data_IF_226628230276
#
_entry.id   IF_226628230276
#
_cell.length_a   1.000
_cell.length_b   1.000
_cell.length_c   1.000
_cell.angle_alpha   90.00
_cell.angle_beta   90.00
_cell.angle_gamma   90.00
#
_symmetry.space_group_name_H-M   'P 1'
#
loop_
_entity.id
_entity.type
_entity.pdbx_description
1 polymer ?
#
# COMPACT_ATOMS: atom_id res chain seq x y z
N UNK A 1 -33.09 -47.12 37.77
CA UNK A 1 -32.82 -46.43 37.45
C UNK A 1 -31.21 -45.92 38.03
N UNK A 2 -30.26 -45.57 37.03
CA UNK A 2 -29.17 -45.95 36.97
C UNK A 2 -28.77 -44.23 37.24
N UNK A 3 -28.23 -43.60 38.36
CA UNK A 3 -27.84 -42.30 39.28
C UNK A 3 -26.29 -42.53 38.17
N UNK A 4 -26.05 -41.89 37.82
CA UNK A 4 -24.97 -41.72 36.98
C UNK A 4 -24.42 -40.37 37.78
N UNK A 5 -22.90 -40.69 38.71
CA UNK A 5 -21.85 -39.86 39.55
C UNK A 5 -21.49 -39.04 38.48
N UNK A 6 -22.00 -37.72 38.71
CA UNK A 6 -21.25 -36.46 38.27
C UNK A 6 -19.93 -35.91 38.96
N UNK A 7 -18.65 -36.23 38.46
CA UNK A 7 -17.49 -35.87 38.80
C UNK A 7 -17.68 -34.40 39.04
N UNK A 8 -17.19 -33.97 39.98
CA UNK A 8 -17.11 -32.75 40.04
C UNK A 8 -15.47 -31.77 39.82
N UNK A 9 -15.63 -30.56 38.73
CA UNK A 9 -14.60 -30.25 38.67
C UNK A 9 -14.22 -29.34 40.03
N UNK A 10 -12.73 -29.40 40.32
CA UNK A 10 -12.42 -29.12 41.59
C UNK A 10 -11.80 -27.20 41.53
N UNK A 11 -12.10 -26.83 42.29
CA UNK A 11 -11.31 -24.99 41.94
C UNK A 11 -9.99 -25.13 41.62
N UNK A 12 -9.09 -26.50 42.42
CA UNK A 12 -7.27 -26.62 42.07
C UNK A 12 -7.65 -26.44 40.75
N UNK A 13 -7.69 -27.63 40.35
CA UNK A 13 -7.64 -28.03 38.43
C UNK A 13 -7.96 -27.16 37.64
N UNK A 14 -9.31 -26.26 38.04
CA UNK A 14 -9.26 -24.69 37.08
C UNK A 14 -8.07 -24.30 36.93
N UNK A 15 -7.54 -23.77 38.49
CA UNK A 15 -6.59 -22.87 38.48
C UNK A 15 -5.65 -23.23 38.33
N UNK A 16 -4.46 -24.47 38.27
CA UNK A 16 -3.26 -24.85 37.40
C UNK A 16 -3.74 -24.99 36.03
N UNK A 17 -5.06 -25.31 35.44
CA UNK A 17 -4.94 -25.14 34.21
C UNK A 17 -4.79 -23.52 33.49
N UNK A 18 -5.47 -22.92 34.41
CA UNK A 18 -5.40 -21.35 33.90
C UNK A 18 -3.81 -20.84 33.91
N UNK A 19 -3.06 -21.11 35.33
CA UNK A 19 -2.10 -20.41 35.23
C UNK A 19 -0.96 -20.90 33.75
N UNK A 20 -1.42 -22.66 33.76
CA UNK A 20 -0.11 -23.16 32.52
C UNK A 20 -0.79 -22.12 30.98
N UNK A 21 -2.29 -22.49 31.11
CA UNK A 21 -2.51 -21.48 29.59
C UNK A 21 -1.81 -19.79 29.91
N UNK A 22 -1.55 -19.43 31.03
CA UNK A 22 -1.36 -18.03 31.01
C UNK A 22 0.27 -17.86 30.89
N UNK A 23 1.55 -18.95 31.18
CA UNK A 23 2.49 -18.94 30.80
C UNK A 23 2.50 -19.57 29.44
N UNK A 24 2.06 -20.22 28.82
CA UNK A 24 1.92 -21.02 27.48
C UNK A 24 1.73 -19.68 26.42
N UNK A 25 0.73 -18.69 26.90
CA UNK A 25 0.01 -17.13 26.12
C UNK A 25 1.27 -16.38 26.04
N UNK A 26 1.80 -15.94 27.34
CA UNK A 26 2.90 -15.04 27.29
C UNK A 26 4.52 -15.31 26.33
N UNK A 27 4.76 -16.21 25.92
CA UNK A 27 5.26 -16.41 25.25
C UNK A 27 4.65 -16.41 23.63
N UNK A 28 3.78 -16.88 23.53
CA UNK A 28 3.03 -17.21 22.44
C UNK A 28 2.92 -15.71 21.74
N UNK A 29 2.09 -15.00 22.19
CA UNK A 29 1.78 -13.34 21.98
C UNK A 29 2.72 -12.76 21.16
N UNK A 30 4.25 -12.65 21.64
CA UNK A 30 5.39 -11.70 21.36
C UNK A 30 6.00 -12.22 20.08
N UNK A 31 6.21 -14.13 19.74
CA UNK A 31 6.62 -14.61 18.63
C UNK A 31 5.39 -14.28 17.43
N UNK A 32 4.12 -14.31 17.77
CA UNK A 32 3.22 -13.80 16.94
C UNK A 32 2.85 -12.57 16.15
N UNK A 33 3.49 -11.63 17.24
CA UNK A 33 3.55 -10.36 16.63
C UNK A 33 4.35 -10.20 15.55
N UNK A 34 5.63 -10.72 15.92
CA UNK A 34 7.29 -10.46 15.25
C UNK A 34 6.41 -11.52 13.74
N UNK A 35 5.94 -12.70 13.48
CA UNK A 35 5.46 -13.42 13.06
C UNK A 35 4.44 -12.72 11.66
N UNK A 36 3.54 -11.69 12.23
CA UNK A 36 2.58 -11.24 11.75
C UNK A 36 3.53 -10.45 11.07
N UNK A 37 4.13 -9.14 11.32
CA UNK A 37 5.39 -8.20 11.05
C UNK A 37 5.77 -8.91 9.48
N UNK A 38 6.72 -9.77 9.66
CA UNK A 38 7.24 -11.08 8.78
C UNK A 38 6.37 -11.02 7.54
N UNK A 39 5.46 -11.87 7.99
CA UNK A 39 4.05 -12.07 7.10
C UNK A 39 3.45 -10.35 5.94
N UNK A 40 3.55 -9.53 6.74
CA UNK A 40 3.12 -8.34 5.97
C UNK A 40 4.20 -8.12 5.12
N UNK A 41 5.59 -7.94 5.72
CA UNK A 41 6.83 -7.54 4.65
C UNK A 41 6.74 -8.25 3.78
N UNK A 42 6.29 -9.94 3.49
CA UNK A 42 6.23 -10.69 2.08
C UNK A 42 5.02 -10.56 1.55
N UNK A 43 4.31 -9.93 1.78
CA UNK A 43 2.85 -9.43 1.07
C UNK A 43 2.99 -8.10 0.50
N UNK A 44 4.29 -7.42 1.28
CA UNK A 44 4.14 -5.85 0.78
C UNK A 44 4.92 -6.31 -0.67
N UNK A 45 6.37 -6.94 -0.16
CA UNK A 45 7.52 -7.83 -1.34
C UNK A 45 6.53 -7.94 -2.82
N UNK A 46 5.56 -8.94 -3.00
CA UNK A 46 4.71 -9.69 -3.36
C UNK A 46 3.76 -8.43 -4.37
N UNK A 47 3.36 -7.81 -3.80
CA UNK A 47 2.26 -6.84 -4.14
C UNK A 47 3.52 -5.59 -5.18
N UNK A 48 4.77 -5.16 -4.80
CA UNK A 48 6.01 -4.46 -5.06
C UNK A 48 6.17 -5.44 -6.85
N UNK A 49 6.65 -6.81 -6.50
CA UNK A 49 6.66 -7.38 -8.00
C UNK A 49 5.72 -7.39 -8.83
N UNK A 50 4.50 -7.42 -8.48
CA UNK A 50 2.99 -7.89 -9.35
C UNK A 50 3.21 -5.75 -10.20
N UNK A 51 3.47 -4.99 -9.47
CA UNK A 51 3.52 -3.43 -9.72
C UNK A 51 4.60 -3.34 -10.79
N UNK A 52 5.74 -4.08 -10.41
CA UNK A 52 6.96 -3.93 -11.63
C UNK A 52 6.40 -4.85 -12.52
N UNK A 53 6.20 -6.02 -12.56
CA UNK A 53 5.18 -6.78 -13.67
C UNK A 53 3.82 -5.91 -14.55
N UNK A 54 3.32 -5.42 -14.13
CA UNK A 54 2.46 -4.79 -14.87
C UNK A 54 3.13 -3.08 -15.18
N UNK A 55 4.16 -2.53 -14.98
CA UNK A 55 4.96 -2.09 -15.12
C UNK A 55 5.52 -2.12 -16.69
N UNK A 56 6.44 -3.26 -16.49
CA UNK A 56 6.54 -4.28 -17.73
C UNK A 56 5.91 -4.55 -18.97
N UNK A 57 4.52 -4.87 -18.59
CA UNK A 57 3.82 -4.87 -19.45
C UNK A 57 3.47 -3.50 -19.99
N UNK A 58 3.19 -2.49 -19.26
CA UNK A 58 2.61 -1.19 -20.01
C UNK A 58 3.52 -0.43 -21.05
N UNK A 59 4.91 -0.78 -20.61
CA UNK A 59 6.06 -0.16 -21.14
C UNK A 59 6.29 -1.19 -22.96
N UNK A 60 6.25 -2.00 -22.77
CA UNK A 60 6.23 -3.32 -24.13
C UNK A 60 4.93 -2.66 -24.94
N UNK A 61 3.72 -2.31 -24.27
CA UNK A 61 2.31 -1.72 -24.95
C UNK A 61 2.77 -0.59 -25.28
N UNK A 62 3.42 0.56 -24.53
CA UNK A 62 3.69 1.89 -25.21
C UNK A 62 5.21 2.05 -25.92
N UNK A 63 5.74 1.48 -26.89
CA UNK A 63 6.90 1.77 -27.23
C UNK A 63 7.79 1.51 -26.48
N UNK A 64 7.93 0.86 -25.13
CA UNK A 64 9.09 1.01 -24.08
C UNK A 64 9.12 2.75 -22.92
N UNK A 65 8.24 3.39 -23.70
CA UNK A 65 7.72 4.56 -23.16
C UNK A 65 7.01 4.06 -21.32
N UNK A 66 7.32 4.71 -20.61
CA UNK A 66 6.91 4.40 -19.16
C UNK A 66 5.96 5.15 -18.39
N UNK A 67 4.78 4.64 -17.72
CA UNK A 67 3.83 5.83 -17.07
C UNK A 67 4.76 6.95 -15.98
N UNK A 68 4.10 8.24 -16.40
CA UNK A 68 4.58 9.22 -15.54
C UNK A 68 4.27 9.06 -13.92
N UNK A 69 5.10 10.16 -13.17
CA UNK A 69 5.34 9.33 -11.94
C UNK A 69 4.04 10.43 -10.86
N UNK A 70 3.27 10.79 -11.79
CA UNK A 70 2.59 12.08 -11.26
C UNK A 70 0.88 11.40 -10.89
N UNK A 71 0.07 11.96 -9.89
CA UNK A 71 -1.19 11.31 -9.48
C UNK A 71 -2.26 12.43 -10.12
N UNK A 72 -2.62 12.09 -11.63
CA UNK A 72 -3.64 12.63 -12.19
C UNK A 72 -4.20 14.28 -12.21
N UNK A 73 -2.46 14.99 -11.82
CA UNK A 73 -2.77 16.29 -11.52
C UNK A 73 -2.32 17.19 -12.74
N UNK A 74 -2.11 16.36 -13.96
CA UNK A 74 -2.07 16.87 -15.40
C UNK A 74 -2.83 16.71 -16.34
N UNK A 75 -3.79 15.75 -15.85
CA UNK A 75 -5.44 15.43 -16.75
C UNK A 75 -4.31 14.34 -17.79
N UNK A 76 -3.21 14.24 -18.20
CA UNK A 76 -2.53 13.62 -19.12
C UNK A 76 -2.21 11.85 -18.82
N UNK A 77 -2.59 10.97 -19.16
CA UNK A 77 -2.93 9.85 -19.37
C UNK A 77 -1.26 9.11 -19.59
N UNK A 78 -0.55 9.64 -20.12
CA UNK A 78 0.84 10.04 -20.25
C UNK A 78 1.74 9.38 -18.94
N UNK A 79 1.18 10.76 -17.83
CA UNK A 79 1.95 10.85 -17.06
C UNK A 79 1.56 10.82 -15.54
N UNK A 80 0.32 10.05 -15.80
CA UNK A 80 0.05 9.47 -14.72
C UNK A 80 -0.46 7.96 -14.10
N UNK A 81 0.65 7.51 -13.40
CA UNK A 81 0.54 5.97 -13.11
C UNK A 81 -1.07 5.32 -12.20
N UNK A 82 -1.24 6.60 -11.55
CA UNK A 82 -2.47 6.38 -10.11
C UNK A 82 -3.20 7.53 -10.76
N UNK A 83 -4.49 7.58 -10.51
CA UNK A 83 -5.38 8.33 -10.83
C UNK A 83 -5.63 9.34 -9.35
N UNK A 84 -5.92 10.59 -9.64
CA UNK A 84 -6.47 11.51 -7.99
C UNK A 84 -7.61 10.59 -7.39
N UNK A 85 -7.14 11.12 -5.88
CA UNK A 85 -8.89 10.66 -5.14
C UNK A 85 -9.96 10.89 -6.29
N UNK A 86 -11.10 10.56 -5.69
CA UNK A 86 -12.36 10.26 -6.40
C UNK A 86 -13.44 11.02 -5.54
N UNK A 87 -14.35 11.87 -5.55
CA UNK A 87 -15.23 12.18 -4.91
C UNK A 87 -16.06 10.94 -4.56
N UNK A 88 -17.00 10.39 -3.68
CA UNK A 88 -17.74 9.48 -3.57
C UNK A 88 -19.02 9.55 -5.01
N UNK A 89 -20.17 10.31 -4.66
CA UNK A 89 -21.08 11.35 -4.69
C UNK A 89 -20.89 11.68 -6.58
N UNK A 90 -20.13 12.61 -6.64
CA UNK A 90 -19.61 13.85 -7.68
C UNK A 90 -18.72 12.92 -9.21
N UNK A 91 -17.98 12.17 -8.31
CA UNK A 91 -16.85 11.50 -9.02
C UNK A 91 -15.77 12.68 -9.82
N UNK A 92 -16.08 13.57 -8.91
CA UNK A 92 -14.79 14.62 -9.33
C UNK A 92 -13.84 14.45 -8.59
N UNK A 93 -12.58 14.96 -9.34
CA UNK A 93 -10.63 15.03 -8.86
C UNK A 93 -10.55 15.72 -7.70
N UNK A 94 -10.52 14.85 -6.15
CA UNK A 94 -9.92 15.32 -5.09
C UNK A 94 -8.40 15.47 -4.86
N UNK A 95 -7.59 16.99 -4.44
CA UNK A 95 -6.41 17.10 -4.06
C UNK A 95 -5.81 16.79 -2.68
N UNK A 96 -6.65 16.89 -2.06
CA UNK A 96 -6.68 17.23 -0.44
C UNK A 96 -8.29 16.95 0.18
N UNK A 97 -8.21 16.52 1.45
CA UNK A 97 -9.06 16.18 1.76
C UNK A 97 -10.29 15.11 1.84
N UNK A 98 -9.50 13.88 1.74
CA UNK A 98 -10.23 12.72 1.02
C UNK A 98 -10.21 11.58 1.54
N UNK A 99 -10.73 10.48 1.59
CA UNK A 99 -10.80 9.38 2.54
C UNK A 99 -10.31 8.43 1.86
N UNK A 100 -9.62 7.43 2.53
CA UNK A 100 -8.87 5.93 1.51
C UNK A 100 -9.96 5.18 0.63
N UNK A 101 -11.17 5.39 0.35
CA UNK A 101 -11.77 5.07 -0.28
C UNK A 101 -12.20 5.92 -1.81
N UNK A 102 -11.97 6.64 -1.02
CA UNK A 102 -11.83 8.25 -2.90
C UNK A 102 -10.05 8.14 -3.30
N UNK A 103 -9.68 7.78 -2.62
CA UNK A 103 -8.13 7.30 -3.02
C UNK A 103 -8.32 5.99 -4.16
N UNK A 104 -8.75 5.09 -3.77
CA UNK A 104 -8.89 3.49 -3.81
C UNK A 104 -9.49 3.58 -5.16
N UNK A 105 -10.98 4.82 -5.49
CA UNK A 105 -11.65 4.47 -6.93
C UNK A 105 -11.04 5.46 -7.88
N UNK A 106 -10.01 6.69 -7.37
CA UNK A 106 -8.65 7.46 -7.99
C UNK A 106 -7.65 6.20 -8.12
N UNK A 107 -7.29 5.56 -7.67
CA UNK A 107 -6.29 4.52 -7.98
C UNK A 107 -6.75 3.83 -8.98
N UNK A 108 -7.98 3.26 -9.32
CA UNK A 108 -8.95 2.78 -10.41
C UNK A 108 -9.14 3.16 -11.93
N UNK A 109 -8.96 4.42 -11.95
CA UNK A 109 -8.33 5.49 -12.94
C UNK A 109 -7.32 5.62 -13.44
N UNK A 110 -6.16 5.15 -13.10
CA UNK A 110 -5.10 5.60 -13.31
C UNK A 110 -4.62 4.45 -14.85
N UNK A 111 -3.76 4.85 -15.22
CA UNK A 111 -2.93 4.31 -16.02
C UNK A 111 -2.64 2.78 -16.28
N UNK A 112 -1.89 3.04 -15.38
CA UNK A 112 -1.38 1.54 -14.74
C UNK A 112 -2.58 0.39 -14.47
N UNK A 113 -3.88 1.01 -13.77
CA UNK A 113 -4.30 0.13 -13.09
C UNK A 113 -5.33 -1.08 -14.17
N UNK A 114 -5.35 -1.43 -15.67
CA UNK A 114 -5.88 -2.53 -16.33
C UNK A 114 -4.58 -3.56 -16.18
N UNK A 115 -3.68 -2.76 -15.82
CA UNK A 115 -2.07 -4.43 -15.75
C UNK A 115 -2.22 -5.34 -14.93
N UNK A 116 -2.69 -4.18 -13.59
CA UNK A 116 -2.99 -5.47 -11.84
C UNK A 116 -3.89 -5.35 -11.80
N UNK A 117 -5.08 -4.77 -12.18
CA UNK A 117 -6.43 -4.85 -11.83
C UNK A 117 -6.92 -5.02 -10.37
N UNK A 118 -6.19 -4.31 -9.35
CA UNK A 118 -6.37 -4.35 -8.06
C UNK A 118 -5.99 -3.28 -7.30
N UNK A 119 -6.85 -2.50 -6.79
CA UNK A 119 -6.15 -1.01 -6.45
C UNK A 119 -5.59 -1.47 -5.11
N UNK A 120 -5.89 -2.22 -4.31
CA UNK A 120 -5.21 -2.40 -2.90
C UNK A 120 -3.70 -2.98 -3.15
N UNK A 121 -3.30 -3.07 -4.49
CA UNK A 121 -1.98 -3.90 -4.88
C UNK A 121 -0.98 -2.28 -4.02
N UNK A 122 -1.75 -1.64 -4.68
CA UNK A 122 -0.64 0.05 -4.13
C UNK A 122 -0.33 0.24 -3.00
N UNK A 123 -0.81 -0.38 -1.94
CA UNK A 123 -0.89 -0.08 -0.44
C UNK A 123 -0.05 -1.40 0.22
N UNK A 124 0.91 -1.33 1.21
CA UNK A 124 1.47 -2.46 1.35
C UNK A 124 1.02 -2.54 3.28
N UNK A 125 0.16 -3.67 3.63
CA UNK A 125 -0.59 -3.59 4.79
C UNK A 125 -0.13 -3.33 5.84
N UNK A 126 1.29 -3.10 5.73
CA UNK A 126 2.21 -2.56 7.22
C UNK A 126 2.12 -1.46 7.05
N UNK A 127 2.01 -0.54 6.20
CA UNK A 127 1.85 0.58 6.20
C UNK A 127 0.26 1.09 6.46
N UNK A 128 0.51 1.86 7.88
CA UNK A 128 -0.45 2.49 8.33
C UNK A 128 -0.59 3.87 7.79
N UNK A 129 -0.48 4.46 7.05
CA UNK A 129 -0.47 6.33 6.78
C UNK A 129 -2.34 6.41 6.03
N UNK A 130 -3.05 5.81 5.76
CA UNK A 130 -4.23 5.61 5.67
C UNK A 130 -5.37 5.63 6.92
N UNK A 131 -5.11 5.32 8.04
CA UNK A 131 -5.22 5.68 9.16
C UNK A 131 -5.25 6.44 10.48
N UNK A 132 -3.90 7.21 9.82
CA UNK A 132 -3.21 8.07 10.39
C UNK A 132 -2.84 9.70 10.27
N UNK A 133 -3.40 10.40 10.84
CA UNK A 133 -3.60 11.92 10.58
C UNK A 133 -1.71 12.15 9.55
N UNK A 134 -2.41 13.04 8.76
CA UNK A 134 -1.05 13.25 7.54
C UNK A 134 0.20 13.59 8.38
N UNK A 135 1.55 13.06 7.85
CA UNK A 135 2.36 13.84 7.90
C UNK A 135 2.63 15.10 7.39
N UNK A 136 2.40 15.36 7.25
CA UNK A 136 2.50 16.96 6.07
C UNK A 136 1.76 17.88 7.06
N UNK A 137 2.37 19.20 7.52
CA UNK A 137 1.29 20.27 7.60
C UNK A 137 1.25 20.77 6.68
N UNK A 138 -0.11 21.23 6.13
CA UNK A 138 -1.28 22.14 5.27
C UNK A 138 -1.59 21.12 4.10
N UNK A 139 -1.20 19.47 4.53
CA UNK A 139 -2.73 18.31 3.83
C UNK A 139 -2.99 18.57 4.70
N UNK A 140 -4.62 18.72 4.53
CA UNK A 140 -5.70 18.48 5.33
C UNK A 140 -6.26 16.93 4.63
N UNK A 141 -6.70 16.11 5.54
CA UNK A 141 -7.46 14.65 5.49
C UNK A 141 -6.68 14.16 6.24
N UNK A 142 -7.06 12.63 5.54
CA UNK A 142 -5.95 11.35 6.05
C UNK A 142 -4.75 11.07 5.67
N UNK A 143 -3.85 10.37 5.98
CA UNK A 143 -2.36 10.04 5.12
C UNK A 143 -2.98 9.04 4.22
N UNK A 144 -2.32 9.60 2.88
CA UNK A 144 -3.24 8.78 1.24
C UNK A 144 -3.01 7.13 1.91
N UNK A 145 -3.42 6.33 0.75
CA UNK A 145 -3.72 4.99 1.02
C UNK A 145 -2.46 4.49 0.51
N UNK A 146 -1.89 5.11 -0.97
CA UNK A 146 -0.71 4.50 -1.52
C UNK A 146 0.12 4.49 -0.53
N UNK A 147 1.21 3.64 -0.66
CA UNK A 147 2.22 3.46 -0.05
C UNK A 147 3.57 3.66 -0.86
N UNK A 148 3.33 2.90 -1.84
CA UNK A 148 4.25 2.91 -3.17
C UNK A 148 4.39 4.03 -3.85
N UNK A 149 5.53 4.64 -4.15
CA UNK A 149 5.41 5.63 -5.20
C UNK A 149 6.12 5.31 -6.29
N UNK A 150 6.22 6.24 -7.49
CA UNK A 150 6.46 6.26 -8.74
C UNK A 150 7.81 7.22 -8.35
N UNK A 151 9.40 7.21 -8.53
CA UNK A 151 10.53 8.05 -8.89
C UNK A 151 9.87 8.90 -10.36
N UNK A 152 9.83 10.03 -10.09
CA UNK A 152 9.87 11.11 -11.07
C UNK A 152 10.61 10.93 -12.13
N UNK A 153 11.91 10.31 -12.06
CA UNK A 153 13.14 10.69 -13.34
C UNK A 153 12.82 8.96 -14.10
N UNK A 154 12.30 8.44 -13.56
CA UNK A 154 12.10 7.03 -14.84
C UNK A 154 11.57 7.35 -16.11
N UNK A 155 10.88 8.49 -15.94
CA UNK A 155 9.90 8.94 -17.59
C UNK A 155 9.98 9.86 -18.34
N UNK A 156 11.25 11.19 -17.39
CA UNK A 156 11.53 12.25 -17.61
C UNK A 156 12.18 12.88 -18.78
N UNK A 157 11.98 13.35 -19.91
CA UNK A 157 12.44 13.86 -20.68
C UNK A 157 13.88 14.72 -20.22
N UNK A 158 15.13 14.77 -20.73
CA UNK A 158 16.41 14.84 -20.36
C UNK A 158 15.92 16.54 -20.36
N UNK A 159 15.39 17.34 -21.10
CA UNK A 159 15.39 18.89 -20.94
C UNK A 159 14.92 19.36 -19.61
N UNK A 160 13.75 18.46 -18.73
CA UNK A 160 12.97 18.64 -17.66
C UNK A 160 14.02 18.01 -16.74
N UNK A 161 15.15 17.27 -16.87
CA UNK A 161 16.42 17.06 -15.80
C UNK A 161 17.05 18.03 -15.52
N UNK A 162 17.52 18.57 -16.75
CA UNK A 162 18.68 20.10 -16.93
C UNK A 162 18.19 20.84 -15.64
N UNK A 163 16.47 21.59 -16.28
CA UNK A 163 16.26 22.94 -15.95
C UNK A 163 15.74 22.92 -14.38
N UNK A 164 15.93 21.65 -13.41
CA UNK A 164 15.26 21.78 -12.23
C UNK A 164 16.51 21.11 -11.12
N UNK A 165 17.57 20.48 -11.97
CA UNK A 165 18.93 20.40 -10.90
C UNK A 165 20.25 20.22 -11.19
N UNK A 166 20.25 21.49 -12.30
CA UNK A 166 21.30 21.80 -13.20
C UNK A 166 21.81 20.86 -13.81
N UNK A 167 22.74 20.45 -14.73
CA UNK A 167 23.58 19.60 -15.11
C UNK A 167 24.12 18.23 -14.31
N UNK A 168 23.93 18.12 -13.42
CA UNK A 168 24.38 17.16 -13.10
C UNK A 168 23.63 15.48 -13.24
N UNK A 169 22.97 15.32 -14.33
CA UNK A 169 22.21 13.91 -14.38
C UNK A 169 23.00 13.86 -15.73
N UNK A 170 24.03 13.34 -15.77
CA UNK A 170 25.03 12.88 -17.13
C UNK A 170 23.97 11.90 -17.73
N UNK A 171 23.45 12.93 -19.28
CA UNK A 171 23.13 12.18 -19.84
C UNK A 171 24.18 11.53 -21.34
N UNK A 172 25.29 10.78 -20.44
CA UNK A 172 26.49 10.50 -21.52
C UNK A 172 26.29 8.87 -20.61
N UNK A 173 26.39 7.44 -21.39
CA UNK A 173 26.28 6.78 -21.16
C UNK A 173 24.58 5.95 -20.52
N UNK A 174 23.67 5.78 -21.55
CA UNK A 174 23.51 4.89 -21.68
C UNK A 174 22.84 4.41 -23.66
N UNK A 175 23.95 3.52 -24.08
CA UNK A 175 23.62 3.49 -25.64
C UNK A 175 23.02 4.23 -26.46
#
# INVERSE_FOLDING_TARGET
MVMKSRNGFTLIELLVVIAIIALLTAILIPALNIAKQQAGSSVCLMNEKQLVLAWMMYAENNDYIMCGPMTGITGSPRYDWVGPPRDLVSGAAKTSNFTAEEEIRGIETGTLFPYYKKAKLVNCPTDKRSVRAPTYPGYGGTGGYRTYSLPYHLNAPVPALTSRYGAAAGADRLV
#
